data_IF_221629784858
#
_entry.id   IF_221629784858
#
_cell.length_a   1.000
_cell.length_b   1.000
_cell.length_c   1.000
_cell.angle_alpha   90.00
_cell.angle_beta   90.00
_cell.angle_gamma   90.00
#
_symmetry.space_group_name_H-M   'P 1'
#
loop_
_entity.id
_entity.type
_entity.pdbx_description
1 polymer ?
#
# COMPACT_ATOMS: atom_id res chain seq x y z
N UNK A 1 -17.49 2.39 -7.06
CA UNK A 1 -16.94 2.58 -8.34
C UNK A 1 -15.23 1.94 -8.25
N UNK A 2 -15.69 0.28 -7.93
CA UNK A 2 -14.16 -0.37 -7.65
C UNK A 2 -14.06 -1.28 -8.70
N UNK A 3 -12.75 -1.27 -9.14
CA UNK A 3 -12.33 -1.71 -10.07
C UNK A 3 -12.61 -3.00 -10.34
N UNK A 4 -13.31 -4.05 -10.91
CA UNK A 4 -13.25 -5.39 -11.01
C UNK A 4 -11.86 -5.80 -11.74
N UNK A 5 -10.69 -5.99 -11.02
CA UNK A 5 -9.83 -6.75 -11.18
C UNK A 5 -10.06 -8.15 -11.82
N UNK A 6 -9.99 -8.23 -13.58
CA UNK A 6 -10.09 -8.96 -13.98
C UNK A 6 -10.15 -10.70 -13.47
N UNK A 7 -11.59 -11.65 -13.92
CA UNK A 7 -11.93 -12.86 -12.87
C UNK A 7 -10.46 -13.27 -12.91
N UNK A 8 -10.34 -13.57 -12.03
CA UNK A 8 -8.86 -14.02 -11.27
C UNK A 8 -8.86 -15.92 -11.61
N UNK A 9 -7.88 -15.97 -12.84
CA UNK A 9 -7.72 -17.21 -12.97
C UNK A 9 -7.24 -18.66 -12.55
N UNK A 10 -7.60 -19.20 -12.68
CA UNK A 10 -7.07 -20.46 -12.10
C UNK A 10 -5.76 -20.58 -11.52
N UNK A 11 -4.87 -20.52 -12.30
CA UNK A 11 -3.24 -20.30 -11.72
C UNK A 11 -3.34 -19.60 -10.86
N UNK A 12 -3.36 -17.84 -11.12
CA UNK A 12 -3.82 -16.85 -10.14
C UNK A 12 -3.98 -17.68 -8.93
N UNK A 13 -5.46 -17.89 -8.98
CA UNK A 13 -6.26 -18.15 -7.42
C UNK A 13 -5.36 -19.37 -6.68
N UNK A 14 -4.47 -20.19 -7.27
CA UNK A 14 -3.71 -21.51 -6.65
C UNK A 14 -2.37 -20.72 -6.03
N UNK A 15 -1.96 -20.06 -7.06
CA UNK A 15 -0.43 -19.74 -6.71
C UNK A 15 -0.70 -18.79 -5.15
N UNK A 16 -1.60 -17.83 -5.20
CA UNK A 16 -2.26 -17.11 -4.22
C UNK A 16 -2.42 -17.53 -2.59
N UNK A 17 -3.07 -18.71 -2.73
CA UNK A 17 -3.31 -19.56 -1.95
C UNK A 17 -2.21 -20.30 -1.04
N UNK A 18 -0.97 -20.80 -2.24
CA UNK A 18 0.02 -21.67 -2.01
C UNK A 18 0.83 -20.08 -1.09
N UNK A 19 0.67 -19.88 -1.72
CA UNK A 19 1.72 -18.24 -1.23
C UNK A 19 1.28 -17.77 0.16
N UNK A 20 -0.14 -17.15 0.27
CA UNK A 20 -0.26 -17.51 1.74
C UNK A 20 -0.06 -18.59 2.75
N UNK A 21 -0.10 -19.76 2.21
CA UNK A 21 0.06 -20.51 3.29
C UNK A 21 1.72 -20.80 3.61
N UNK A 22 2.45 -21.02 2.27
CA UNK A 22 3.50 -21.07 2.57
C UNK A 22 3.96 -19.76 3.38
N UNK A 23 3.75 -18.29 3.58
CA UNK A 23 4.56 -17.52 4.44
C UNK A 23 3.90 -17.48 5.78
N UNK A 24 3.29 -18.84 6.36
CA UNK A 24 2.76 -18.51 7.97
C UNK A 24 3.71 -19.19 8.66
N UNK A 25 3.98 -18.42 9.50
CA UNK A 25 4.78 -19.06 10.61
C UNK A 25 4.00 -20.79 11.05
N UNK A 26 2.96 -20.91 11.16
CA UNK A 26 2.57 -22.66 10.95
C UNK A 26 2.51 -23.52 10.11
N UNK A 27 2.97 -22.97 8.98
CA UNK A 27 3.29 -24.32 7.99
C UNK A 27 4.74 -24.26 8.05
N UNK A 28 5.73 -23.48 8.44
CA UNK A 28 7.40 -23.91 9.16
C UNK A 28 7.07 -24.65 10.05
N UNK A 29 6.23 -24.38 11.22
CA UNK A 29 6.11 -26.00 12.34
C UNK A 29 5.83 -26.89 12.08
N UNK A 30 5.02 -27.25 10.95
CA UNK A 30 4.84 -28.31 10.92
C UNK A 30 5.19 -29.19 10.04
N UNK A 31 5.99 -27.94 8.86
CA UNK A 31 6.79 -29.36 7.88
C UNK A 31 8.14 -29.29 8.97
N UNK A 32 8.39 -28.54 9.77
CA UNK A 32 9.80 -29.14 10.61
C UNK A 32 9.32 -30.51 11.30
N UNK A 33 8.19 -30.37 11.65
CA UNK A 33 7.83 -31.99 12.70
C UNK A 33 7.79 -32.69 11.74
N UNK A 34 7.28 -32.45 10.58
CA UNK A 34 7.08 -33.79 9.35
C UNK A 34 8.42 -34.43 9.47
N UNK A 35 9.42 -33.47 8.81
CA UNK A 35 11.07 -33.63 8.59
C UNK A 35 11.74 -34.12 9.71
N UNK A 36 11.24 -33.97 11.33
CA UNK A 36 12.18 -34.34 12.33
C UNK A 36 11.49 -36.21 12.54
N UNK A 37 10.15 -35.93 12.42
CA UNK A 37 9.35 -37.22 12.35
C UNK A 37 9.80 -38.21 11.19
N UNK A 38 10.09 -38.02 10.27
CA UNK A 38 10.52 -38.71 9.06
C UNK A 38 11.92 -39.10 9.12
N UNK A 39 12.61 -37.82 9.72
CA UNK A 39 14.31 -38.43 10.13
C UNK A 39 14.17 -39.53 11.34
N UNK A 40 13.98 -39.40 12.42
CA UNK A 40 13.45 -40.10 13.54
C UNK A 40 12.65 -41.70 12.95
N UNK A 41 12.29 -41.32 12.20
CA UNK A 41 11.00 -42.58 12.03
C UNK A 41 12.19 -43.55 11.55
N UNK A 42 12.69 -43.01 10.04
CA UNK A 42 14.27 -44.21 9.77
C UNK A 42 15.23 -44.37 10.44
N UNK A 43 15.68 -43.10 11.23
CA UNK A 43 16.89 -43.80 12.29
C UNK A 43 16.60 -44.45 12.91
N UNK A 44 15.05 -44.85 13.94
CA UNK A 44 14.64 -45.56 14.64
C UNK A 44 15.19 -47.63 13.64
N UNK A 45 14.22 -46.88 12.49
CA UNK A 45 14.64 -48.10 11.92
C UNK A 45 16.15 -48.74 11.01
N UNK A 46 16.94 -48.28 11.19
CA UNK A 46 18.39 -47.93 10.51
C UNK A 46 18.42 -48.72 8.44
N UNK A 47 18.46 -49.76 8.06
CA UNK A 47 19.31 -50.08 7.08
C UNK A 47 17.54 -50.65 6.68
N UNK A 48 16.83 -50.86 7.08
CA UNK A 48 15.62 -51.53 6.52
C UNK A 48 14.81 -50.01 6.40
N UNK A 49 15.25 -49.13 6.33
CA UNK A 49 14.29 -47.70 7.05
C UNK A 49 13.47 -47.74 5.11
N UNK A 50 12.75 -47.01 5.40
CA UNK A 50 12.33 -46.44 3.77
C UNK A 50 13.22 -45.58 3.00
N UNK A 51 13.86 -44.89 3.78
CA UNK A 51 14.76 -44.05 3.48
C UNK A 51 15.75 -43.81 4.42
N UNK A 52 17.27 -44.90 4.09
CA UNK A 52 18.35 -44.99 5.09
C UNK A 52 18.90 -43.60 4.81
N UNK A 53 20.01 -43.39 5.85
CA UNK A 53 20.61 -42.07 5.91
C UNK A 53 21.63 -42.36 4.33
N UNK A 54 21.93 -41.37 3.38
CA UNK A 54 21.90 -40.10 3.43
C UNK A 54 20.44 -39.14 2.92
N UNK A 55 18.95 -39.85 3.25
CA UNK A 55 17.69 -39.50 3.24
C UNK A 55 17.25 -38.64 1.92
N UNK A 56 17.80 -39.81 0.72
CA UNK A 56 17.57 -39.39 -0.68
C UNK A 56 16.33 -39.10 -0.87
N UNK A 57 15.05 -39.68 -0.33
CA UNK A 57 13.70 -39.53 -0.84
C UNK A 57 13.52 -37.92 -0.44
N UNK A 58 13.69 -37.74 0.89
CA UNK A 58 13.21 -36.44 2.00
C UNK A 58 13.97 -35.73 0.90
N UNK A 59 15.33 -35.69 0.41
CA UNK A 59 16.24 -34.33 -0.30
C UNK A 59 15.63 -34.48 -1.64
N UNK A 60 15.04 -35.19 -2.23
CA UNK A 60 14.39 -34.91 -3.46
C UNK A 60 13.30 -34.01 -3.48
N UNK A 61 12.23 -34.99 -2.50
CA UNK A 61 11.17 -33.89 -2.30
C UNK A 61 11.19 -32.51 -1.80
N UNK A 62 12.17 -32.36 -0.71
CA UNK A 62 12.28 -30.95 -0.71
C UNK A 62 12.92 -30.37 -1.61
N UNK A 63 13.78 -30.62 -2.39
CA UNK A 63 14.37 -29.92 -3.65
C UNK A 63 13.35 -29.32 -4.68
N UNK A 64 12.15 -30.27 -5.00
CA UNK A 64 10.98 -30.27 -5.66
C UNK A 64 9.82 -29.43 -5.33
N UNK A 65 9.93 -29.20 -3.66
CA UNK A 65 9.41 -28.71 -2.94
C UNK A 65 9.91 -26.91 -3.16
N UNK A 66 10.97 -26.45 -2.86
CA UNK A 66 11.35 -25.35 -2.97
C UNK A 66 11.53 -25.00 -4.71
N UNK A 67 11.85 -25.73 -5.61
CA UNK A 67 11.61 -25.55 -7.03
C UNK A 67 10.43 -25.23 -7.62
N UNK A 68 8.63 -25.37 -7.38
CA UNK A 68 7.80 -24.99 -7.35
C UNK A 68 7.15 -23.99 -6.44
N UNK A 69 7.98 -23.47 -5.29
CA UNK A 69 8.10 -22.62 -4.27
C UNK A 69 7.91 -21.18 -4.97
N UNK A 70 9.45 -21.35 -5.69
CA UNK A 70 9.72 -20.37 -6.41
C UNK A 70 8.63 -19.43 -7.07
N UNK A 71 8.36 -19.92 -8.29
CA UNK A 71 7.76 -19.23 -9.53
C UNK A 71 6.24 -19.17 -8.53
N UNK A 72 6.15 -19.60 -8.44
CA UNK A 72 4.49 -19.75 -6.86
C UNK A 72 4.43 -18.29 -6.63
N UNK A 73 5.71 -17.95 -5.70
CA UNK A 73 5.79 -16.61 -5.18
C UNK A 73 6.04 -15.61 -6.11
N UNK A 74 6.67 -15.67 -7.18
CA UNK A 74 7.10 -14.72 -7.88
C UNK A 74 5.79 -14.05 -8.72
N UNK A 75 5.00 -15.67 -8.98
CA UNK A 75 3.93 -14.74 -10.04
C UNK A 75 2.58 -14.22 -8.63
N UNK A 76 2.82 -14.50 -7.60
CA UNK A 76 1.79 -13.69 -6.63
C UNK A 76 2.53 -12.32 -6.33
N UNK A 77 4.14 -12.20 -6.64
CA UNK A 77 4.48 -10.89 -6.20
C UNK A 77 4.54 -10.00 -7.48
N UNK A 78 4.53 -10.58 -8.43
CA UNK A 78 4.11 -9.94 -9.58
C UNK A 78 3.03 -9.05 -9.91
N UNK A 79 1.99 -9.71 -9.23
CA UNK A 79 0.80 -9.38 -9.34
C UNK A 79 0.04 -7.96 -8.01
N UNK A 80 0.88 -8.33 -6.86
CA UNK A 80 0.94 -7.80 -5.90
C UNK A 80 1.32 -6.70 -6.37
N UNK A 81 2.67 -6.35 -7.08
CA UNK A 81 3.33 -4.92 -7.74
C UNK A 81 2.39 -4.45 -8.61
N UNK A 82 2.09 -4.70 -9.83
CA UNK A 82 0.92 -3.72 -10.48
C UNK A 82 -0.32 -3.71 -9.96
N UNK A 83 -0.85 -4.05 -9.32
CA UNK A 83 -1.79 -3.32 -8.28
C UNK A 83 -1.25 -2.11 -7.05
N UNK A 84 0.18 -2.74 -6.97
CA UNK A 84 0.76 -0.98 -6.01
C UNK A 84 0.78 -0.45 -7.13
N UNK A 85 1.13 -0.22 -7.71
CA UNK A 85 1.90 0.17 -9.14
C UNK A 85 0.61 1.58 -9.35
N UNK A 86 -0.44 0.61 -9.68
CA UNK A 86 -1.19 1.57 -10.19
C UNK A 86 -1.97 2.45 -9.31
N UNK A 87 -2.22 2.11 -7.74
CA UNK A 87 -2.48 2.47 -6.63
C UNK A 87 -1.70 3.91 -6.41
N UNK A 88 -0.05 3.76 -6.23
CA UNK A 88 0.44 4.38 -6.41
C UNK A 88 0.37 5.43 -7.33
N UNK A 89 0.26 5.02 -8.58
CA UNK A 89 0.00 6.27 -9.52
C UNK A 89 -1.40 6.86 -9.60
N UNK A 90 -2.40 6.61 -8.74
CA UNK A 90 -3.39 7.45 -8.30
C UNK A 90 -3.47 7.98 -7.20
N UNK A 91 -3.00 7.64 -6.17
CA UNK A 91 -1.91 8.27 -4.92
C UNK A 91 -1.72 9.86 -5.19
N UNK A 92 -0.55 10.02 -6.05
CA UNK A 92 0.15 10.69 -6.66
C UNK A 92 -1.03 11.95 -7.42
N UNK A 93 -1.56 11.32 -8.59
CA UNK A 93 -2.46 11.67 -9.10
C UNK A 93 -3.45 12.81 -7.74
N UNK A 94 -3.97 12.44 -6.77
CA UNK A 94 -4.88 12.49 -6.01
C UNK A 94 -3.47 13.64 -5.00
N UNK A 95 -3.04 13.32 -4.58
CA UNK A 95 -2.21 14.65 -4.37
C UNK A 95 -1.85 15.60 -4.80
N UNK A 96 -1.34 15.90 -6.53
CA UNK A 96 -1.50 16.70 -7.09
C UNK A 96 -2.76 17.36 -7.23
N UNK A 97 -3.98 17.35 -7.12
CA UNK A 97 -5.17 17.83 -7.57
C UNK A 97 -5.02 18.36 -5.88
N UNK A 98 -4.77 18.34 -4.98
CA UNK A 98 -4.89 18.71 -4.06
C UNK A 98 -4.27 19.84 -3.85
N UNK A 99 -3.09 19.62 -3.98
CA UNK A 99 -2.28 20.94 -4.47
C UNK A 99 -2.39 21.86 -4.94
N UNK A 100 -2.95 21.77 -6.33
CA UNK A 100 -3.77 22.39 -6.90
C UNK A 100 -4.81 23.34 -6.53
N UNK A 101 -5.62 22.28 -5.70
CA UNK A 101 -6.59 23.23 -4.77
C UNK A 101 -6.96 23.77 -4.00
N UNK A 102 -5.54 23.69 -3.16
CA UNK A 102 -5.24 24.81 -2.45
C UNK A 102 -4.03 25.44 -2.83
N UNK A 103 -3.66 25.53 -4.30
CA UNK A 103 -3.45 27.11 -4.64
C UNK A 103 -4.47 27.46 -5.17
N UNK A 104 -5.38 27.27 -5.72
CA UNK A 104 -6.61 28.00 -6.16
C UNK A 104 -7.20 28.51 -4.98
N UNK A 105 -7.47 27.75 -3.56
CA UNK A 105 -7.85 28.59 -2.65
C UNK A 105 -7.18 29.55 -2.13
N UNK A 106 -5.84 29.27 -2.31
CA UNK A 106 -4.97 30.36 -1.42
C UNK A 106 -5.06 31.92 -2.75
N UNK A 107 -5.03 31.98 -3.99
CA UNK A 107 -5.00 32.56 -4.67
C UNK A 107 -6.26 33.30 -4.13
N UNK A 108 -7.66 32.82 -4.39
CA UNK A 108 -9.18 33.72 -3.66
C UNK A 108 -9.17 34.08 -2.42
N UNK A 109 -8.40 33.49 -1.20
CA UNK A 109 -8.03 34.19 -0.30
C UNK A 109 -7.48 35.44 -0.59
N UNK A 110 -6.29 35.59 -0.95
CA UNK A 110 -5.48 36.92 -1.41
C UNK A 110 -6.52 37.64 -2.17
N UNK A 111 -6.86 36.88 -3.28
CA UNK A 111 -8.40 38.18 -3.80
C UNK A 111 -8.91 39.32 -2.92
N UNK A 112 -9.73 38.20 -1.44
CA UNK A 112 -10.85 38.69 -0.56
C UNK A 112 -10.17 39.31 0.40
N UNK A 113 -8.64 39.45 0.66
CA UNK A 113 -7.97 39.97 1.80
C UNK A 113 -7.78 41.66 0.76
N UNK A 114 -7.35 41.51 -0.35
CA UNK A 114 -7.07 42.60 -0.94
C UNK A 114 -8.31 43.59 -0.95
N UNK A 115 -9.85 42.81 -1.56
CA UNK A 115 -11.03 43.50 -1.65
C UNK A 115 -11.23 44.80 -0.31
N UNK A 116 -11.27 43.36 0.90
CA UNK A 116 -11.63 43.94 2.53
C UNK A 116 -10.75 45.18 2.92
N UNK A 117 -9.27 45.02 2.18
CA UNK A 117 -8.31 45.82 2.66
C UNK A 117 -9.02 47.49 1.62
N UNK A 118 -9.41 47.35 0.61
CA UNK A 118 -9.49 48.19 0.02
C UNK A 118 -11.16 48.90 0.23
N UNK A 119 -11.62 47.94 0.62
CA UNK A 119 -13.29 48.67 1.30
C UNK A 119 -12.80 49.13 2.76
N UNK A 120 -11.57 48.90 3.57
CA UNK A 120 -11.53 49.32 5.13
C UNK A 120 -11.07 50.75 4.61
N UNK A 121 -9.74 50.97 4.00
CA UNK A 121 -9.41 51.87 3.40
C UNK A 121 -10.21 53.07 3.14
N UNK A 122 -11.54 52.60 1.67
CA UNK A 122 -12.59 53.69 1.43
C UNK A 122 -13.28 54.09 2.56
N UNK A 123 -13.80 52.99 3.19
CA UNK A 123 -14.26 53.97 4.44
C UNK A 123 -13.88 54.77 5.29
N UNK A 124 -12.44 54.36 5.69
CA UNK A 124 -12.19 55.13 6.65
C UNK A 124 -11.53 56.36 6.23
N UNK A 125 -11.29 56.99 4.62
CA UNK A 125 -11.09 57.98 3.56
C UNK A 125 -12.84 58.54 3.96
N UNK A 126 -14.07 58.32 3.90
CA UNK A 126 -15.33 58.72 3.86
C UNK A 126 -15.19 59.28 5.43
N UNK A 127 -15.29 58.42 6.58
CA UNK A 127 -14.91 58.52 7.78
C UNK A 127 -14.20 60.27 8.08
N UNK A 128 -12.87 59.84 7.65
CA UNK A 128 -12.08 61.57 8.11
C UNK A 128 -12.86 62.74 7.02
N UNK A 129 -13.50 62.42 6.06
CA UNK A 129 -13.97 63.98 5.65
C UNK A 129 -14.83 64.29 6.50
N UNK A 130 -16.07 62.94 6.64
CA UNK A 130 -16.92 63.37 7.44
C UNK A 130 -16.43 64.40 9.00
N UNK A 131 -15.32 63.50 9.35
CA UNK A 131 -14.89 64.15 10.87
C UNK A 131 -14.10 66.26 10.28
N UNK A 132 -13.86 65.81 8.95
CA UNK A 132 -13.26 67.33 8.87
C UNK A 132 -14.41 68.30 8.30
N UNK A 133 -15.69 67.64 8.02
CA UNK A 133 -16.51 68.43 7.73
C UNK A 133 -17.10 68.88 9.00
N UNK A 134 -17.36 68.28 9.78
CA UNK A 134 -17.71 68.39 10.98
C UNK A 134 -17.33 69.45 11.84
N UNK A 135 -15.70 69.20 12.01
CA UNK A 135 -14.75 70.54 12.43
C UNK A 135 -14.93 71.99 12.18
N UNK A 136 -15.37 71.86 10.54
CA UNK A 136 -15.64 72.88 9.90
C UNK A 136 -16.94 73.70 10.58
N UNK A 137 -17.88 72.96 10.49
CA UNK A 137 -18.96 73.28 11.03
C UNK A 137 -19.36 73.52 12.42
N UNK A 138 -18.24 73.31 13.39
CA UNK A 138 -18.50 73.92 14.90
C UNK A 138 -17.58 75.26 14.97
N UNK A 139 -18.62 76.01 15.49
CA UNK A 139 -18.34 77.57 15.68
C UNK A 139 -17.17 77.59 16.93
#
# INVERSE_FOLDING_TARGET
MWQSIAPRTLGQRLADKITTIIGTWTFIIIQTIIILGWTGYNLLIGKNGFDPYPFILLNLFLSFQAAYTAPAIMMSQKRKGEVDHYRAEIASNVNVKADLEIYALHDKIGHLEGDVVSAIKQQLVIISQQLEELKQKQP
#
